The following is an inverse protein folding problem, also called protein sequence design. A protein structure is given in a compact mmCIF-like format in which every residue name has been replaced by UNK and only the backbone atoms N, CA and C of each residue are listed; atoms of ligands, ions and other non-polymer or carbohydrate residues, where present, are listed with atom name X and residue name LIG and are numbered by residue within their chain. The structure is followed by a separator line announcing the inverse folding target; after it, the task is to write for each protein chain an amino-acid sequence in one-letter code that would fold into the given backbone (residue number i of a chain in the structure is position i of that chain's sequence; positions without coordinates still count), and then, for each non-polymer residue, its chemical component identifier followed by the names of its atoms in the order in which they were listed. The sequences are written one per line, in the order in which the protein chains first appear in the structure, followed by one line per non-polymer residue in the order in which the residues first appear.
data_IF_440427469357
#
_entry.id   IF_440427469357
#
_cell.length_a   1.000
_cell.length_b   1.000
_cell.length_c   1.000
_cell.angle_alpha   90.00
_cell.angle_beta   90.00
_cell.angle_gamma   90.00
#
_symmetry.space_group_name_H-M   'P 1'
#
loop_
_entity.id
_entity.type
_entity.pdbx_description
1 polymer ?
#
# COMPACT_ATOMS: atom_id res chain seq x y z
N UNK A 1 8.71 5.81 -7.07
CA UNK A 1 7.55 5.93 -7.43
C UNK A 1 7.49 4.95 -6.66
N UNK A 2 6.33 4.56 -5.95
CA UNK A 2 5.74 3.21 -5.68
C UNK A 2 5.65 1.93 -6.92
N UNK A 3 5.33 2.58 -7.85
CA UNK A 3 5.37 1.41 -8.56
C UNK A 3 6.99 1.02 -9.34
N UNK A 4 8.07 1.92 -9.15
CA UNK A 4 9.45 1.10 -9.20
C UNK A 4 10.07 0.46 -8.14
N UNK A 5 9.23 0.84 -6.85
CA UNK A 5 10.11 0.25 -5.45
C UNK A 5 9.17 -1.10 -5.28
N UNK A 6 8.12 -1.40 -5.97
CA UNK A 6 7.58 -2.13 -5.70
C UNK A 6 7.68 -3.37 -7.12
N UNK A 7 8.34 -2.97 -8.07
CA UNK A 7 9.21 -3.11 -9.26
C UNK A 7 10.04 -4.23 -8.86
N UNK A 8 10.78 -3.37 -8.02
CA UNK A 8 12.33 -4.01 -7.31
C UNK A 8 11.98 -4.50 -6.73
N UNK A 9 11.22 -5.06 -6.01
CA UNK A 9 11.09 -6.05 -4.67
C UNK A 9 10.37 -7.31 -5.16
N UNK A 10 9.88 -7.30 -6.31
CA UNK A 10 9.34 -8.28 -7.39
C UNK A 10 10.68 -8.91 -7.91
N UNK A 11 10.85 -8.46 -8.66
CA UNK A 11 12.29 -9.13 -9.30
C UNK A 11 13.26 -9.68 -8.29
N UNK A 12 13.63 -8.81 -7.19
CA UNK A 12 14.32 -9.15 -6.20
C UNK A 12 13.38 -10.77 -5.55
N UNK A 13 11.82 -11.19 -5.36
CA UNK A 13 11.47 -11.78 -5.24
C UNK A 13 12.20 -13.05 -5.82
N UNK A 14 11.77 -12.76 -7.30
CA UNK A 14 11.75 -13.87 -8.06
C UNK A 14 12.82 -14.35 -8.40
N UNK A 15 13.92 -13.54 -8.13
CA UNK A 15 15.63 -13.85 -8.43
C UNK A 15 15.96 -14.62 -7.14
N UNK A 16 15.40 -14.48 -5.96
CA UNK A 16 15.56 -15.57 -4.52
C UNK A 16 14.86 -16.86 -4.74
N UNK A 17 13.08 -16.75 -5.23
CA UNK A 17 12.64 -18.18 -4.96
C UNK A 17 12.93 -19.07 -6.32
N UNK A 18 13.92 -18.19 -7.31
CA UNK A 18 13.80 -19.11 -8.89
C UNK A 18 13.26 -19.18 -9.19
N UNK A 19 11.82 -18.43 -9.73
CA UNK A 19 10.40 -19.05 -10.26
C UNK A 19 11.00 -17.83 -11.52
N UNK A 20 11.14 -18.46 -12.77
CA UNK A 20 11.06 -17.80 -13.82
C UNK A 20 9.56 -16.81 -13.97
N UNK A 21 10.04 -15.48 -14.54
CA UNK A 21 8.73 -14.55 -14.68
C UNK A 21 8.17 -15.02 -15.37
N UNK A 22 8.53 -16.01 -16.65
CA UNK A 22 7.18 -16.54 -17.79
C UNK A 22 6.23 -17.56 -16.78
N UNK A 23 6.51 -18.18 -15.83
CA UNK A 23 6.04 -18.68 -14.95
C UNK A 23 4.87 -18.11 -13.86
N UNK A 24 4.52 -16.79 -13.81
CA UNK A 24 4.08 -15.88 -12.99
C UNK A 24 2.51 -15.93 -14.12
N UNK A 25 1.59 -15.73 -12.81
CA UNK A 25 0.03 -15.63 -13.66
C UNK A 25 -0.33 -14.91 -13.73
N UNK A 26 -0.05 -14.13 -12.30
CA UNK A 26 -0.76 -13.00 -11.49
C UNK A 26 0.29 -12.27 -10.50
N UNK A 27 0.42 -11.30 -10.71
CA UNK A 27 0.80 -9.94 -9.68
C UNK A 27 -0.17 -9.03 -9.02
N UNK A 28 -0.34 -9.19 -7.60
CA UNK A 28 -1.39 -8.35 -6.80
C UNK A 28 -0.54 -7.51 -6.13
N UNK A 29 -0.44 -6.60 -5.88
CA UNK A 29 0.00 -5.55 -5.42
C UNK A 29 -0.73 -4.63 -4.55
N UNK A 30 -0.68 -4.39 -2.93
CA UNK A 30 -1.28 -3.63 -2.40
C UNK A 30 -1.00 -2.30 -2.42
N UNK A 31 -1.77 -1.46 -2.86
CA UNK A 31 -1.27 0.15 -2.19
C UNK A 31 -2.83 0.49 -2.09
N UNK A 32 -2.29 2.16 -1.21
CA UNK A 32 -3.36 2.96 -0.16
C UNK A 32 -3.80 4.20 -1.57
N UNK A 33 -2.83 4.82 -1.07
CA UNK A 33 -2.34 6.12 -1.63
C UNK A 33 -2.29 6.10 -3.74
N UNK A 34 -3.62 5.68 -4.33
CA UNK A 34 -2.97 5.75 -5.48
C UNK A 34 -3.50 6.59 -6.58
N UNK A 35 -3.32 8.29 -5.74
CA UNK A 35 -3.98 9.25 -6.49
C UNK A 35 -2.67 9.64 -7.50
N UNK A 36 -2.66 10.14 -8.42
CA UNK A 36 -1.64 10.92 -9.33
C UNK A 36 -0.71 9.78 -9.81
N UNK A 37 -0.66 8.20 -9.44
CA UNK A 37 0.24 6.95 -9.74
C UNK A 37 0.03 6.83 -11.22
N UNK A 38 -1.00 6.80 -12.09
CA UNK A 38 -1.64 6.47 -13.30
C UNK A 38 -2.94 5.49 -13.36
N UNK A 39 -2.62 4.51 -14.12
CA UNK A 39 -3.84 3.50 -14.32
C UNK A 39 -3.06 2.58 -13.93
N UNK A 40 -3.60 1.02 -12.81
CA UNK A 40 -3.24 -0.01 -12.46
C UNK A 40 -1.54 0.12 -12.10
N UNK A 41 -1.39 0.61 -11.05
CA UNK A 41 0.51 0.62 -10.59
C UNK A 41 1.05 -0.83 -10.24
N UNK A 42 0.46 -1.70 -9.82
CA UNK A 42 0.67 -3.23 -10.25
C UNK A 42 1.06 -3.33 -11.48
N UNK A 43 0.48 -2.89 -12.61
CA UNK A 43 0.92 -3.32 -14.16
C UNK A 43 2.14 -2.29 -14.07
N UNK A 44 1.91 -1.24 -13.92
CA UNK A 44 3.07 -0.63 -13.68
C UNK A 44 4.62 -1.14 -13.10
N UNK A 45 4.32 -1.82 -12.16
CA UNK A 45 5.34 -2.75 -11.12
C UNK A 45 5.57 -3.93 -11.67
N UNK A 46 4.80 -4.19 -12.40
CA UNK A 46 5.29 -5.86 -13.08
C UNK A 46 6.08 -5.79 -14.17
N UNK A 47 6.02 -3.88 -14.93
CA UNK A 47 6.88 -3.88 -16.02
C UNK A 47 8.72 -3.44 -15.43
N UNK A 48 8.23 -2.60 -14.26
CA UNK A 48 9.83 -2.67 -13.64
C UNK A 48 10.34 -3.68 -13.15
N UNK A 49 9.69 -4.98 -12.95
CA UNK A 49 10.13 -6.23 -12.47
C UNK A 49 10.27 -7.32 -13.92
N UNK A 50 10.24 -6.51 -14.96
CA UNK A 50 10.27 -7.57 -16.15
C UNK A 50 9.79 -8.57 -16.42
N UNK A 51 8.35 -8.75 -15.37
CA UNK A 51 7.23 -9.60 -15.88
C UNK A 51 6.80 -9.28 -16.93
N UNK A 52 6.54 -11.00 -18.05
CA UNK A 52 5.30 -10.54 -19.47
C UNK A 52 4.08 -9.69 -19.37
N UNK A 53 4.04 -9.39 -20.55
CA UNK A 53 2.08 -8.66 -20.50
C UNK A 53 1.32 -9.33 -20.45
N UNK A 54 1.66 -10.84 -20.77
CA UNK A 54 0.05 -11.70 -20.36
C UNK A 54 -0.11 -11.90 -18.93
N UNK A 55 1.11 -11.73 -17.76
CA UNK A 55 0.55 -11.51 -16.25
C UNK A 55 -0.41 -10.63 -16.08
N UNK A 56 -1.63 -11.52 -15.09
CA UNK A 56 -2.42 -10.53 -14.66
C UNK A 56 -2.02 -9.71 -13.95
N UNK A 57 -2.37 -8.93 -13.38
CA UNK A 57 -2.30 -7.62 -12.39
C UNK A 57 -3.41 -7.11 -11.77
N UNK A 58 -3.08 -6.66 -10.24
CA UNK A 58 -4.37 -6.26 -9.40
C UNK A 58 -3.73 -5.51 -8.43
N UNK A 59 -4.35 -4.01 -8.30
CA UNK A 59 -3.73 -3.51 -7.24
C UNK A 59 -4.77 -3.40 -6.12
N UNK A 60 -4.62 -3.50 -4.83
CA UNK A 60 -5.88 -3.66 -3.74
C UNK A 60 -5.58 -2.62 -2.84
N UNK A 61 -6.88 -2.13 -2.67
CA UNK A 61 -7.12 -1.19 -1.26
C UNK A 61 -7.46 -1.87 0.27
N UNK A 62 -6.87 -2.56 0.86
CA UNK A 62 -7.76 -2.71 2.34
C UNK A 62 -7.05 -1.61 3.46
N UNK A 63 -6.96 -0.40 2.89
CA UNK A 63 -6.11 0.33 3.98
C UNK A 63 -4.20 -0.60 4.63
N UNK A 64 -3.85 -0.49 5.84
CA UNK A 64 -3.23 -0.81 6.12
C UNK A 64 -3.03 -2.31 5.75
N UNK A 65 -3.83 -2.97 5.83
CA UNK A 65 -3.66 -4.72 5.42
C UNK A 65 -3.90 -5.10 3.84
N UNK A 66 -3.58 -3.55 3.14
CA UNK A 66 -3.66 -4.09 1.60
C UNK A 66 -2.50 -5.12 0.98
N UNK A 67 -1.28 -5.41 2.10
CA UNK A 67 -0.21 -6.26 1.40
C UNK A 67 -0.21 -7.84 1.85
N UNK A 68 -1.45 -7.42 3.16
CA UNK A 68 -1.56 -9.24 3.40
C UNK A 68 -2.84 -9.44 3.03
N UNK A 69 -3.91 -8.60 2.33
CA UNK A 69 -4.50 -8.99 1.52
C UNK A 69 -4.57 -9.29 0.07
N UNK A 70 -3.40 -8.73 -0.27
CA UNK A 70 -3.05 -9.27 -1.58
C UNK A 70 -2.57 -10.79 -1.57
N UNK A 71 -1.50 -11.62 0.08
CA UNK A 71 -1.33 -12.89 -0.20
C UNK A 71 -2.01 -13.49 0.19
N UNK A 72 -3.52 -13.19 0.98
CA UNK A 72 -4.81 -14.01 1.06
C UNK A 72 -5.32 -14.38 0.47
N UNK A 73 -5.38 -13.26 -0.68
CA UNK A 73 -5.61 -13.16 -2.57
C UNK A 73 -5.09 -14.18 -3.44
N UNK A 74 -3.87 -13.96 -3.20
CA UNK A 74 -3.15 -15.00 -3.95
C UNK A 74 -3.23 -16.40 -3.41
N UNK A 75 -3.72 -16.88 -2.00
CA UNK A 75 -3.72 -18.33 -1.36
C UNK A 75 -5.06 -18.80 -2.09
N UNK A 76 -6.05 -17.69 -2.23
CA UNK A 76 -7.54 -17.70 -2.46
C UNK A 76 -7.56 -18.01 -3.97
N UNK A 77 -6.94 -17.65 -4.97
CA UNK A 77 -7.16 -17.88 -5.95
C UNK A 77 -6.20 -19.58 -6.25
N UNK A 78 -5.29 -19.71 -5.71
CA UNK A 78 -4.14 -21.30 -5.88
C UNK A 78 -5.18 -22.31 -5.33
N UNK A 79 -6.28 -22.09 -4.45
CA UNK A 79 -7.13 -22.93 -3.68
C UNK A 79 -8.35 -23.19 -4.72
N UNK A 80 -8.47 -21.97 -5.45
CA UNK A 80 -9.55 -21.78 -6.44
C UNK A 80 -9.16 -22.62 -7.43
N UNK A 81 -8.08 -23.19 -8.13
CA UNK A 81 -7.50 -23.51 -9.10
C UNK A 81 -7.70 -22.78 -10.24
N UNK A 82 -7.73 -21.24 -10.15
CA UNK A 82 -7.57 -20.27 -11.06
C UNK A 82 -6.24 -19.86 -11.48
N UNK A 83 -5.18 -20.39 -10.83
CA UNK A 83 -3.58 -20.18 -10.96
C UNK A 83 -2.45 -20.50 -9.94
N UNK A 84 -1.43 -21.00 -10.63
CA UNK A 84 -0.59 -21.64 -9.66
C UNK A 84 0.52 -21.01 -9.24
N UNK A 85 1.16 -20.14 -9.83
CA UNK A 85 2.12 -19.65 -9.83
C UNK A 85 1.57 -17.58 -9.39
N UNK A 86 1.49 -17.28 -8.06
CA UNK A 86 0.86 -15.62 -8.02
C UNK A 86 2.23 -15.01 -7.18
N UNK A 87 2.17 -13.82 -7.66
CA UNK A 87 2.98 -12.95 -6.82
C UNK A 87 2.56 -12.17 -5.94
N UNK A 88 2.50 -12.06 -4.54
CA UNK A 88 1.52 -11.03 -3.77
C UNK A 88 2.82 -10.35 -3.17
N UNK A 89 2.09 -8.81 -2.48
CA UNK A 89 3.29 -7.53 -2.07
C UNK A 89 2.22 -6.74 -1.85
N UNK A 90 2.99 -5.63 -1.33
CA UNK A 90 2.29 -4.36 -1.40
C UNK A 90 4.04 -2.97 -1.62
N UNK A 91 3.22 -1.88 -2.19
CA UNK A 91 4.01 -0.89 -2.38
C UNK A 91 3.41 0.28 -1.88
N UNK A 92 4.32 1.37 -1.11
CA UNK A 92 3.33 2.15 -1.04
C UNK A 92 4.53 3.90 -0.79
N UNK A 93 4.69 5.41 -1.67
CA UNK A 93 5.04 5.85 -1.62
C UNK A 93 4.75 7.35 -1.03
N UNK A 94 4.74 7.45 0.36
CA UNK A 94 3.96 8.51 1.09
C UNK A 94 4.59 9.81 0.69
N UNK A 95 6.10 9.55 0.42
CA UNK A 95 6.59 11.12 -0.53
C UNK A 95 5.95 11.70 -1.49
N UNK A 96 5.58 10.96 -2.27
CA UNK A 96 4.84 10.96 -3.80
C UNK A 96 3.72 11.20 -3.69
N UNK A 97 2.66 11.15 -2.34
CA UNK A 97 1.77 11.36 -2.52
C UNK A 97 1.15 13.26 -2.70
N UNK A 98 0.18 12.77 -3.73
CA UNK A 98 -0.28 14.44 -4.40
C UNK A 98 -1.04 15.08 -3.32
N UNK A 99 -1.32 16.40 -3.27
CA UNK A 99 -2.37 16.99 -2.57
C UNK A 99 -3.44 17.16 -3.73
N UNK A 100 -4.76 17.41 -2.87
CA UNK A 100 -6.09 17.26 -3.56
C UNK A 100 -6.29 18.55 -3.63
N UNK A 101 -7.38 19.29 -4.75
CA UNK A 101 -8.00 20.06 -4.89
C UNK A 101 -9.81 19.42 -5.09
N UNK A 102 -10.43 19.78 -3.99
CA UNK A 102 -11.59 18.77 -4.18
C UNK A 102 -12.68 19.71 -5.55
N UNK A 103 -12.63 20.77 -4.66
CA UNK A 103 -13.47 21.29 -5.97
C UNK A 103 -13.18 21.71 -7.27
N UNK A 104 -11.50 21.93 -7.47
CA UNK A 104 -11.17 22.42 -8.94
C UNK A 104 -11.98 22.34 -9.93
N UNK A 105 -12.16 21.29 -10.16
CA UNK A 105 -12.81 20.64 -11.57
C UNK A 105 -14.58 21.55 -11.78
N UNK A 106 -14.94 22.01 -10.98
CA UNK A 106 -16.23 22.86 -10.97
C UNK A 106 -15.77 24.23 -10.56
N UNK A 107 -14.57 24.61 -10.20
CA UNK A 107 -13.90 25.74 -10.29
C UNK A 107 -14.32 26.40 -8.80
N UNK A 108 -12.89 26.55 -8.07
CA UNK A 108 -12.96 27.96 -7.21
C UNK A 108 -13.87 29.12 -7.34
N UNK A 109 -15.11 29.53 -6.21
CA UNK A 109 -15.45 30.44 -6.77
C UNK A 109 -14.55 31.12 -5.66
N UNK A 110 -15.84 32.60 -5.47
CA UNK A 110 -14.64 33.83 -4.77
C UNK A 110 -15.19 33.36 -3.05
N UNK A 111 -13.69 33.84 -2.50
CA UNK A 111 -13.57 33.25 -1.30
C UNK A 111 -12.22 32.42 -1.23
N UNK A 112 -11.85 31.89 0.35
CA UNK A 112 -10.22 31.14 0.10
C UNK A 112 -11.20 29.35 -0.11
N UNK A 113 -10.18 28.81 -0.60
CA UNK A 113 -10.03 27.40 -0.19
C UNK A 113 -9.02 26.23 0.05
N UNK A 114 -9.29 25.47 0.49
CA UNK A 114 -8.26 24.74 1.62
C UNK A 114 -7.75 23.62 0.10
N UNK A 115 -6.37 23.04 0.05
CA UNK A 115 -5.98 22.24 -0.33
C UNK A 115 -5.35 21.09 0.82
N UNK A 116 -5.88 19.52 0.31
CA UNK A 116 -5.68 18.29 0.89
C UNK A 116 -4.86 17.56 0.86
N UNK A 117 -3.84 16.86 2.01
CA UNK A 117 -2.95 16.18 1.92
C UNK A 117 -3.56 14.79 1.82
N UNK A 118 -3.06 14.29 0.49
CA UNK A 118 -3.78 13.27 0.30
C UNK A 118 -3.48 11.78 0.93
N UNK A 119 -1.84 11.96 1.58
CA UNK A 119 -1.24 11.19 2.77
C UNK A 119 -2.19 10.78 3.69
N UNK A 120 -2.49 12.12 4.37
CA UNK A 120 -2.95 12.67 5.61
C UNK A 120 -5.11 12.24 5.60
N UNK A 121 -5.32 12.71 4.44
CA UNK A 121 -7.08 12.53 4.19
C UNK A 121 -7.59 10.71 3.77
N UNK A 122 -6.46 10.42 2.63
CA UNK A 122 -7.23 8.86 2.85
C UNK A 122 -6.20 7.98 3.41
N UNK A 123 -5.09 8.29 3.68
CA UNK A 123 -3.73 7.31 4.22
C UNK A 123 -4.45 6.81 5.92
N UNK A 124 -4.66 7.97 6.99
CA UNK A 124 -4.14 8.65 7.82
C UNK A 124 -5.26 9.00 8.48
N UNK A 125 -6.50 9.35 8.40
CA UNK A 125 -7.41 9.77 8.77
C UNK A 125 -8.63 8.98 8.82
N UNK A 126 -9.50 8.82 10.04
CA UNK A 126 -10.97 8.26 10.18
C UNK A 126 -11.84 8.90 9.04
N UNK A 127 -11.90 7.86 8.40
CA UNK A 127 -13.23 8.64 7.09
C UNK A 127 -14.78 8.77 8.45
N UNK A 128 -14.84 8.12 9.24
CA UNK A 128 -15.75 8.20 10.09
C UNK A 128 -15.96 9.20 11.41
N UNK A 129 -14.88 9.29 12.02
CA UNK A 129 -14.52 10.55 12.73
C UNK A 129 -13.54 11.53 12.88
N UNK A 130 -13.03 11.41 11.50
CA UNK A 130 -12.37 12.90 11.04
C UNK A 130 -11.05 13.14 12.11
N UNK A 131 -10.48 11.91 12.97
CA UNK A 131 -9.42 11.66 13.72
C UNK A 131 -8.20 11.21 13.14
N UNK A 132 -6.98 11.47 13.48
CA UNK A 132 -5.88 10.92 12.78
C UNK A 132 -5.41 9.62 13.41
N UNK A 133 -5.37 8.59 12.80
CA UNK A 133 -5.29 6.58 13.43
C UNK A 133 -4.30 6.74 14.57
N UNK A 134 -3.01 8.00 14.50
CA UNK A 134 -2.71 8.33 16.49
C UNK A 134 -3.20 8.27 16.93
N UNK A 135 -4.56 8.80 16.68
CA UNK A 135 -5.30 9.03 18.13
C UNK A 135 -5.91 7.91 18.75
N UNK A 136 -6.45 7.01 17.96
CA UNK A 136 -7.15 5.81 18.50
C UNK A 136 -5.44 4.96 19.01
N UNK A 137 -4.34 4.95 18.44
CA UNK A 137 -3.51 4.59 19.53
C UNK A 137 -3.19 4.70 20.69
N UNK A 138 -3.50 6.28 21.08
CA UNK A 138 -3.21 7.20 22.41
C UNK A 138 -4.43 6.33 23.38
N UNK A 139 -5.43 6.12 22.55
CA UNK A 139 -6.92 5.62 23.09
C UNK A 139 -6.36 3.83 23.77
N UNK A 140 -6.07 3.04 22.43
CA UNK A 140 -5.91 1.94 22.93
C UNK A 140 -4.60 2.02 23.95
N UNK A 141 -3.67 2.56 24.05
CA UNK A 141 -2.71 2.24 24.98
C UNK A 141 -3.32 2.74 26.69
N UNK A 142 -3.93 3.51 26.15
CA UNK A 142 -4.97 3.76 27.51
C UNK A 142 -5.79 3.25 27.85
N UNK A 143 -6.61 2.12 27.47
CA UNK A 143 -7.67 1.42 27.36
C UNK A 143 -7.27 0.04 28.19
N UNK A 144 -5.65 -0.87 27.70
CA UNK A 144 -5.16 -1.63 27.95
C UNK A 144 -3.94 -1.33 29.12
N UNK A 145 -3.82 0.04 29.25
CA UNK A 145 -2.86 0.39 30.57
C UNK A 145 -1.68 -0.06 30.23
N UNK A 146 -1.27 0.44 28.70
CA UNK A 146 0.11 0.16 27.91
C UNK A 146 0.96 1.61 28.73
N UNK A 147 1.99 1.11 29.26
CA UNK A 147 2.70 1.63 29.70
C UNK A 147 3.58 2.15 29.09
N UNK A 148 4.61 4.22 29.38
CA UNK A 148 5.33 4.45 28.29
C UNK A 148 6.67 3.35 27.78
N UNK A 149 6.57 2.78 29.05
CA UNK A 149 8.01 2.10 29.36
C UNK A 149 7.69 0.98 27.79
N UNK A 150 7.01 0.06 27.99
CA UNK A 150 6.60 -0.77 26.88
C UNK A 150 6.13 -0.07 25.27
N UNK A 151 5.89 0.98 25.37
CA UNK A 151 5.48 1.79 23.97
C UNK A 151 6.75 2.19 23.94
N UNK A 152 7.55 2.58 24.18
CA UNK A 152 9.04 3.22 24.06
C UNK A 152 9.96 1.80 23.62
N UNK A 153 9.83 0.44 24.32
CA UNK A 153 10.53 -0.64 23.86
C UNK A 153 10.25 -1.25 22.45
N UNK A 154 8.92 -1.32 22.56
CA UNK A 154 8.10 -1.49 20.93
C UNK A 154 8.82 -0.69 19.93
N UNK A 155 9.02 0.39 20.25
CA UNK A 155 9.30 1.94 19.26
C UNK A 155 10.54 1.24 18.96
N UNK A 156 11.61 1.18 19.94
CA UNK A 156 12.91 0.62 19.98
C UNK A 156 13.50 -0.66 19.55
N UNK A 157 12.22 -1.49 19.60
CA UNK A 157 12.79 -2.74 19.00
C UNK A 157 12.86 -2.68 17.33
N UNK A 158 11.29 -1.86 16.74
CA UNK A 158 10.83 -1.41 15.35
C UNK A 158 12.07 -1.28 14.46
N UNK A 159 13.04 0.32 15.18
CA UNK A 159 14.36 0.72 14.62
C UNK A 159 15.57 -0.11 14.44
N UNK A 160 15.43 -0.66 15.50
CA UNK A 160 17.06 -1.94 15.80
C UNK A 160 16.24 -2.93 14.85
N UNK A 161 15.28 -2.86 14.03
CA UNK A 161 14.87 -4.17 13.04
C UNK A 161 15.25 -3.57 11.40
N UNK A 162 14.78 -2.45 11.69
CA UNK A 162 15.22 -1.27 10.28
C UNK A 162 16.57 -0.97 9.92
N UNK A 163 17.46 -1.31 10.70
CA UNK A 163 19.12 -1.28 10.45
C UNK A 163 19.82 -2.56 10.50
#
# INVERSE_FOLDING_TARGET
TASELGGLAVKEALERSGVSPADVEELILGSVLQGGQGQIPSRQAARHAGLPWEVRTETINKVCASGMRSVTFGDQIIRAGDGEVIVAGGMESMSNAPYLLPKARWGYKMGDSSVKDLMVHDGLTCSFNGVHMGTYGNSTAKEFDLSREEQDEWALRSHQRAV
#
